data_IF_015326733318
#
_entry.id   IF_015326733318
#
_cell.length_a   1.000
_cell.length_b   1.000
_cell.length_c   1.000
_cell.angle_alpha   90.00
_cell.angle_beta   90.00
_cell.angle_gamma   90.00
#
_symmetry.space_group_name_H-M   'P 1'
#
loop_
_entity.id
_entity.type
_entity.pdbx_description
1 polymer ?
#
# COMPACT_ATOMS: atom_id res chain seq x y z
N UNK A 1 9.80 -7.46 -14.96
CA UNK A 1 10.14 -7.74 -16.37
C UNK A 1 11.35 -6.84 -16.92
N UNK A 2 11.62 -6.02 -17.07
CA UNK A 2 13.08 -4.99 -17.79
C UNK A 2 13.67 -5.21 -17.02
N UNK A 3 14.42 -5.72 -15.32
CA UNK A 3 14.91 -5.89 -14.63
C UNK A 3 15.39 -6.88 -14.65
N UNK A 4 14.75 -8.08 -15.53
CA UNK A 4 15.25 -9.24 -15.06
C UNK A 4 15.76 -10.28 -16.51
N UNK A 5 16.84 -10.92 -16.57
CA UNK A 5 17.40 -11.53 -17.63
C UNK A 5 16.63 -12.04 -18.54
N UNK A 6 15.58 -12.87 -18.20
CA UNK A 6 14.58 -14.30 -18.40
C UNK A 6 13.08 -13.21 -18.51
N UNK A 7 13.09 -12.01 -18.83
CA UNK A 7 11.91 -11.30 -18.37
C UNK A 7 10.62 -11.79 -17.95
N UNK A 8 10.99 -11.83 -16.64
CA UNK A 8 10.09 -12.70 -15.73
C UNK A 8 8.97 -11.34 -15.45
N UNK A 9 7.36 -12.23 -15.84
CA UNK A 9 6.21 -11.56 -15.73
C UNK A 9 5.68 -11.60 -14.55
N UNK A 10 6.26 -11.41 -13.39
CA UNK A 10 5.61 -11.63 -11.72
C UNK A 10 5.17 -10.23 -11.06
N UNK A 11 4.18 -10.24 -10.12
CA UNK A 11 4.30 -9.71 -9.08
C UNK A 11 3.64 -10.70 -7.79
N UNK A 12 3.35 -9.76 -6.55
CA UNK A 12 3.48 -10.31 -4.81
C UNK A 12 1.79 -9.94 -5.07
N UNK A 13 1.67 -10.65 -4.13
CA UNK A 13 0.07 -10.66 -3.27
C UNK A 13 -0.15 -8.87 -2.96
N UNK A 14 0.43 -8.43 -2.37
CA UNK A 14 -0.15 -7.03 -1.79
C UNK A 14 -0.06 -5.82 -3.32
N UNK A 15 0.30 -5.99 -4.17
CA UNK A 15 0.17 -5.21 -5.57
C UNK A 15 -1.09 -5.72 -6.39
N UNK A 16 -1.03 -7.26 -6.18
CA UNK A 16 -1.78 -7.59 -7.20
C UNK A 16 -3.11 -7.59 -6.39
N UNK A 17 -3.55 -7.47 -5.07
CA UNK A 17 -5.07 -7.23 -4.40
C UNK A 17 -5.22 -5.60 -4.73
N UNK A 18 -4.45 -4.92 -5.72
CA UNK A 18 -4.95 -3.55 -5.23
C UNK A 18 -4.91 -3.00 -6.84
N UNK A 19 -5.14 -3.91 -7.37
CA UNK A 19 -5.89 -3.53 -9.22
C UNK A 19 -6.72 -3.72 -9.31
N UNK A 20 -7.80 -3.97 -8.59
CA UNK A 20 -8.98 -4.43 -8.42
C UNK A 20 -10.00 -5.79 -9.51
N UNK A 21 -8.60 -6.73 -9.68
CA UNK A 21 -9.06 -7.63 -10.12
C UNK A 21 -8.25 -9.09 -9.89
N UNK A 22 -8.20 -9.00 -8.38
CA UNK A 22 -7.61 -9.62 -7.92
C UNK A 22 -8.52 -10.07 -6.76
N UNK A 23 -8.92 -11.55 -6.40
CA UNK A 23 -10.20 -12.14 -5.48
C UNK A 23 -9.09 -12.12 -3.93
N UNK A 24 -9.14 -11.51 -3.04
CA UNK A 24 -8.43 -11.51 -1.71
C UNK A 24 -9.28 -12.98 -0.76
N UNK A 25 -9.70 -13.46 -0.94
CA UNK A 25 -10.17 -14.68 -0.69
C UNK A 25 -9.98 -15.92 -1.17
N UNK A 26 -10.02 -16.02 -2.39
CA UNK A 26 -9.25 -16.89 -3.61
C UNK A 26 -8.11 -16.68 -3.52
N UNK A 27 -6.87 -15.44 -2.89
CA UNK A 27 -5.82 -15.64 -3.15
C UNK A 27 -4.93 -15.61 -4.71
N UNK A 28 -6.40 -15.26 -5.76
CA UNK A 28 -5.91 -15.76 -7.12
C UNK A 28 -6.87 -14.53 -7.76
N UNK A 29 -6.35 -14.13 -9.39
CA UNK A 29 -6.89 -13.30 -9.86
C UNK A 29 -8.10 -13.94 -10.40
N UNK A 30 -9.31 -12.77 -10.31
CA UNK A 30 -10.46 -13.35 -9.98
C UNK A 30 -11.13 -13.38 -11.51
N UNK A 31 -11.45 -14.54 -11.84
CA UNK A 31 -12.20 -14.37 -13.18
C UNK A 31 -13.23 -13.65 -13.94
N UNK A 32 -14.31 -13.86 -12.93
CA UNK A 32 -15.26 -12.66 -13.47
C UNK A 32 -14.91 -11.40 -13.81
N UNK A 33 -13.86 -10.82 -12.54
CA UNK A 33 -13.73 -9.33 -12.55
C UNK A 33 -12.92 -9.32 -13.97
N UNK A 34 -11.63 -9.68 -13.83
CA UNK A 34 -11.03 -10.00 -15.59
C UNK A 34 -12.02 -9.78 -16.75
N UNK A 35 -12.87 -11.08 -16.50
CA UNK A 35 -14.38 -10.94 -17.47
C UNK A 35 -14.63 -10.10 -18.13
N UNK A 36 -15.28 -8.76 -16.86
CA UNK A 36 -15.98 -7.99 -16.87
C UNK A 36 -14.94 -6.56 -17.54
N UNK A 37 -13.92 -6.57 -17.42
CA UNK A 37 -12.90 -5.49 -18.24
C UNK A 37 -12.44 -5.97 -19.11
N UNK A 38 -12.65 -7.47 -19.72
CA UNK A 38 -12.06 -8.08 -20.87
C UNK A 38 -10.58 -8.18 -21.12
N UNK A 39 -9.81 -8.44 -20.05
CA UNK A 39 -8.28 -8.67 -19.93
C UNK A 39 -8.54 -9.97 -19.78
N UNK A 40 -7.57 -10.62 -20.56
CA UNK A 40 -7.23 -12.44 -20.76
C UNK A 40 -6.19 -12.68 -19.42
N UNK A 41 -6.39 -14.12 -18.97
CA UNK A 41 -5.62 -14.10 -17.51
C UNK A 41 -4.35 -14.00 -17.84
N UNK A 42 -4.06 -14.48 -19.16
CA UNK A 42 -2.28 -14.62 -19.39
C UNK A 42 -1.81 -13.32 -19.69
N UNK A 43 -2.80 -12.29 -19.97
CA UNK A 43 -2.13 -11.06 -19.86
C UNK A 43 -1.66 -10.36 -18.40
N UNK A 44 -2.05 -11.36 -17.51
CA UNK A 44 -1.92 -10.42 -15.74
C UNK A 44 -0.51 -11.65 -15.28
N UNK A 45 0.18 -10.69 -14.36
CA UNK A 45 1.36 -11.50 -13.92
C UNK A 45 1.03 -12.32 -13.22
N UNK A 46 2.04 -13.52 -13.14
CA UNK A 46 2.12 -14.32 -12.19
C UNK A 46 2.33 -13.70 -10.16
N UNK A 47 1.41 -14.36 -9.86
CA UNK A 47 1.55 -14.02 -8.14
C UNK A 47 2.34 -14.89 -7.31
N UNK A 48 3.32 -14.18 -6.37
CA UNK A 48 4.61 -15.10 -6.16
C UNK A 48 4.14 -14.55 -4.44
N UNK A 49 5.03 -15.21 -3.67
CA UNK A 49 5.36 -14.42 -2.00
C UNK A 49 5.83 -13.30 -2.22
N UNK A 50 5.52 -12.09 -1.61
CA UNK A 50 6.24 -11.11 -1.45
C UNK A 50 8.17 -11.63 -1.13
N UNK A 51 8.50 -12.50 -0.57
CA UNK A 51 9.91 -13.28 -0.83
C UNK A 51 10.41 -14.38 -1.89
N UNK A 52 9.53 -14.02 -2.93
CA UNK A 52 9.91 -15.37 -3.68
C UNK A 52 11.04 -14.37 -4.66
N UNK A 53 11.48 -15.57 -5.42
CA UNK A 53 12.80 -15.39 -6.20
C UNK A 53 11.74 -14.43 -7.65
N UNK A 54 11.98 -13.16 -8.07
CA UNK A 54 11.88 -12.74 -8.78
C UNK A 54 12.47 -12.81 -10.46
N UNK A 55 13.62 -13.58 -9.82
CA UNK A 55 14.39 -13.49 -11.42
C UNK A 55 16.00 -12.58 -11.13
N UNK A 56 16.95 -12.86 -12.29
CA UNK A 56 18.16 -12.17 -11.68
C UNK A 56 18.32 -11.28 -12.87
N UNK A 57 19.03 -10.21 -12.28
CA UNK A 57 19.61 -9.01 -12.64
C UNK A 57 21.07 -8.74 -12.53
N UNK A 58 21.30 -8.32 -13.79
CA UNK A 58 22.81 -7.45 -13.67
C UNK A 58 22.91 -5.71 -14.17
N UNK A 59 21.59 -5.75 -14.03
CA UNK A 59 21.28 -4.26 -14.61
C UNK A 59 22.19 -3.72 -16.11
N UNK A 60 21.68 -4.32 -16.63
CA UNK A 60 22.43 -4.47 -17.97
C UNK A 60 23.93 -4.62 -18.62
N UNK A 61 24.69 -5.47 -17.59
CA UNK A 61 25.67 -5.38 -17.87
C UNK A 61 26.54 -4.55 -16.58
N UNK A 62 25.94 -4.13 -15.99
CA UNK A 62 26.68 -2.70 -14.46
C UNK A 62 27.14 -3.78 -14.09
N UNK A 63 26.68 -4.68 -13.12
CA UNK A 63 27.55 -5.36 -12.70
C UNK A 63 28.21 -6.79 -13.20
N UNK A 64 29.11 -7.51 -12.81
CA UNK A 64 29.95 -8.09 -13.28
C UNK A 64 29.28 -9.85 -13.09
N UNK A 65 28.21 -10.28 -11.89
CA UNK A 65 27.39 -10.90 -11.80
C UNK A 65 26.65 -10.86 -11.68
N UNK A 66 25.33 -11.44 -12.25
CA UNK A 66 23.52 -11.36 -11.80
C UNK A 66 23.55 -11.72 -10.64
N UNK A 67 23.18 -11.01 -9.86
CA UNK A 67 22.37 -10.99 -8.83
C UNK A 67 20.85 -11.68 -8.75
N UNK A 68 20.10 -12.08 -7.45
CA UNK A 68 18.91 -12.61 -7.60
C UNK A 68 17.63 -11.65 -7.10
N UNK A 69 16.80 -10.82 -7.43
CA UNK A 69 15.78 -10.02 -7.18
C UNK A 69 14.63 -11.18 -6.00
N UNK A 70 15.15 -10.60 -4.71
CA UNK A 70 13.82 -11.19 -3.70
C UNK A 70 13.55 -10.14 -3.19
N UNK A 71 12.23 -9.84 -2.84
CA UNK A 71 11.24 -8.90 -2.23
C UNK A 71 10.51 -7.99 -2.98
N UNK A 72 9.47 -8.41 -3.22
CA UNK A 72 8.44 -7.37 -4.02
C UNK A 72 7.26 -7.31 -3.27
N UNK A 73 6.78 -5.81 -3.12
CA UNK A 73 6.18 -5.71 -2.44
C UNK A 73 5.42 -3.68 -2.39
N UNK A 74 4.25 -3.83 -2.27
CA UNK A 74 4.04 -2.29 -2.66
C UNK A 74 4.02 -1.08 -1.73
N UNK A 75 4.62 -0.31 -1.49
CA UNK A 75 5.35 0.71 -0.31
C UNK A 75 4.78 1.32 0.42
N UNK A 76 3.49 0.85 0.66
CA UNK A 76 2.64 1.62 1.77
C UNK A 76 2.40 -0.11 2.48
N UNK A 77 2.29 -1.14 2.30
CA UNK A 77 2.62 -2.38 2.96
C UNK A 77 3.99 -2.57 3.54
N UNK A 78 5.10 -2.37 2.69
CA UNK A 78 6.82 -2.56 2.47
C UNK A 78 6.89 -1.93 4.15
N UNK A 79 6.32 -0.36 4.04
CA UNK A 79 6.26 0.44 4.99
C UNK A 79 5.73 -0.12 6.63
N UNK A 80 4.33 -0.91 6.49
CA UNK A 80 3.80 -1.72 7.20
C UNK A 80 4.73 -2.82 7.74
N UNK A 81 5.23 -3.59 7.12
CA UNK A 81 6.11 -4.32 7.89
C UNK A 81 7.58 -3.63 8.50
N UNK A 82 8.04 -2.89 7.57
CA UNK A 82 9.37 -2.04 8.16
C UNK A 82 9.17 -1.54 9.30
N UNK A 83 7.94 -1.16 9.65
CA UNK A 83 7.78 -0.42 11.17
C UNK A 83 7.18 -1.36 12.09
N UNK A 84 7.56 -2.76 11.91
CA UNK A 84 7.51 -3.58 12.60
C UNK A 84 5.86 -3.98 13.34
N UNK A 85 4.65 -3.39 11.88
CA UNK A 85 3.45 -4.12 12.41
C UNK A 85 2.94 -5.51 12.05
N UNK A 86 3.97 -6.89 12.82
CA UNK A 86 3.83 -7.21 12.15
C UNK A 86 3.19 -8.70 12.74
N UNK A 87 2.17 -8.14 13.77
CA UNK A 87 1.43 -8.89 14.48
C UNK A 87 0.05 -8.07 14.31
N UNK A 88 -1.35 -9.19 14.51
CA UNK A 88 -2.67 -8.52 14.61
C UNK A 88 -2.61 -7.42 15.40
N UNK A 89 -3.36 -6.82 14.85
CA UNK A 89 -4.12 -5.23 15.79
C UNK A 89 -2.72 -3.94 15.65
N UNK A 90 -1.70 -4.55 15.17
CA UNK A 90 -0.76 -3.25 15.02
C UNK A 90 -0.68 -2.72 13.30
N UNK A 91 -0.68 -1.00 14.03
CA UNK A 91 -1.20 -0.09 12.83
C UNK A 91 -0.29 1.09 12.54
N UNK A 92 0.47 1.02 11.18
CA UNK A 92 0.88 1.55 10.53
C UNK A 92 -0.03 3.08 10.42
N UNK A 93 0.73 4.25 10.82
CA UNK A 93 0.06 5.80 10.04
C UNK A 93 1.02 6.63 9.20
N UNK A 94 0.38 7.02 7.70
CA UNK A 94 1.11 7.48 6.93
C UNK A 94 0.48 8.89 6.83
N UNK A 95 1.38 9.89 7.44
CA UNK A 95 0.72 11.26 6.82
C UNK A 95 1.62 12.09 5.90
N UNK A 96 0.80 12.52 5.01
CA UNK A 96 1.26 13.15 3.94
C UNK A 96 0.01 14.58 3.25
N UNK A 97 0.16 14.23 1.71
CA UNK A 97 -0.84 15.27 1.05
C UNK A 97 -2.08 14.59 1.66
N UNK A 98 -2.57 12.92 1.78
CA UNK A 98 -3.09 12.63 2.34
C UNK A 98 -3.05 11.58 3.84
N UNK A 99 -3.37 10.92 4.47
CA UNK A 99 -3.04 9.45 5.17
C UNK A 99 -3.54 8.24 5.01
N UNK A 100 -2.66 7.70 5.27
CA UNK A 100 -3.23 6.25 5.17
C UNK A 100 -3.14 5.16 6.60
N UNK A 101 -3.86 4.99 6.59
CA UNK A 101 -3.77 4.12 8.17
C UNK A 101 -3.74 2.78 7.92
N UNK A 102 -3.14 1.90 8.11
CA UNK A 102 -3.25 0.25 8.05
C UNK A 102 -3.04 -0.28 8.75
N UNK A 103 -3.92 -1.35 9.30
CA UNK A 103 -3.89 -2.45 10.62
C UNK A 103 -3.54 -3.89 10.27
N UNK A 104 -2.57 -4.28 10.50
CA UNK A 104 -2.37 -5.58 10.60
C UNK A 104 -3.23 -6.37 10.78
N UNK A 105 -4.80 -7.37 10.34
CA UNK A 105 -5.17 -8.30 10.79
C UNK A 105 -4.93 -9.40 11.23
N UNK A 106 -4.00 -10.19 10.35
CA UNK A 106 -3.47 -11.54 9.99
C UNK A 106 -3.97 -12.25 8.91
N UNK A 107 -3.66 -13.61 9.44
CA UNK A 107 -3.87 -14.60 8.42
C UNK A 107 -5.62 -14.62 7.83
N UNK A 108 -6.43 -14.10 8.87
CA UNK A 108 -7.99 -14.06 7.35
C UNK A 108 -8.47 -12.64 7.31
N UNK A 109 -8.94 -12.69 6.43
CA UNK A 109 -9.50 -10.84 6.10
C UNK A 109 -10.89 -11.15 6.98
N UNK A 110 -10.38 -9.32 7.14
CA UNK A 110 -11.49 -8.84 7.66
C UNK A 110 -12.82 -8.38 6.73
N UNK A 111 -13.15 -8.41 6.40
CA UNK A 111 -14.66 -7.32 5.56
C UNK A 111 -15.43 -6.55 6.41
N UNK A 112 -15.70 -5.41 6.21
CA UNK A 112 -15.91 -3.87 6.56
C UNK A 112 -16.80 -3.47 5.91
N UNK A 113 -18.18 -2.67 6.31
CA UNK A 113 -19.18 -2.31 5.66
C UNK A 113 -19.16 -0.74 6.42
N UNK A 114 -17.72 -0.20 6.69
CA UNK A 114 -17.01 1.33 7.42
C UNK A 114 -16.07 1.75 6.67
N UNK A 115 -16.08 1.29 5.65
CA UNK A 115 -15.66 2.65 4.40
C UNK A 115 -14.14 2.17 4.35
N UNK A 116 -13.30 1.01 5.32
CA UNK A 116 -12.12 0.65 5.47
C UNK A 116 -12.02 -1.14 4.43
N UNK A 117 -10.79 -0.61 3.52
CA UNK A 117 -10.83 -1.77 2.54
C UNK A 117 -10.13 -2.84 3.07
N UNK A 118 -10.19 -3.77 2.52
CA UNK A 118 -9.45 -5.21 3.03
C UNK A 118 -8.13 -5.30 2.09
N UNK A 119 -7.33 -5.52 1.91
CA UNK A 119 -6.31 -6.10 1.12
C UNK A 119 -4.93 -7.07 1.50
N UNK A 120 -4.28 -7.75 0.86
CA UNK A 120 -3.22 -8.42 1.52
C UNK A 120 -2.37 -7.61 1.97
N UNK A 121 -1.09 -7.44 2.98
CA UNK A 121 -0.36 -7.12 3.85
C UNK A 121 1.11 -7.40 3.15
N UNK A 122 1.24 -8.67 2.88
CA UNK A 122 2.35 -9.30 2.44
C UNK A 122 1.99 -11.21 2.13
N UNK A 123 2.64 -11.86 1.86
CA UNK A 123 3.34 -12.94 1.90
C UNK A 123 4.39 -13.39 1.83
N UNK A 124 4.64 -13.95 3.22
CA UNK A 124 6.17 -14.65 2.82
C UNK A 124 5.95 -16.05 3.66
N UNK A 125 6.47 -16.60 2.47
CA UNK A 125 7.13 -18.65 2.45
C UNK A 125 5.76 -19.38 2.72
N UNK A 126 4.60 -18.69 1.91
CA UNK A 126 3.47 -19.49 1.92
C UNK A 126 2.16 -19.12 2.75
N UNK A 127 3.12 -18.01 3.83
CA UNK A 127 1.85 -17.77 4.77
C UNK A 127 1.42 -15.82 4.61
N UNK A 128 0.21 -15.32 4.24
CA UNK A 128 -0.64 -14.68 4.02
C UNK A 128 -0.78 -13.76 4.90
N UNK A 129 -0.87 -12.58 5.38
CA UNK A 129 -1.33 -11.64 6.27
C UNK A 129 -2.15 -10.42 5.59
N UNK A 130 -3.37 -10.07 5.91
CA UNK A 130 -4.08 -9.25 5.86
C UNK A 130 -4.08 -8.02 6.23
N UNK A 131 -4.64 -6.94 5.66
CA UNK A 131 -4.34 -5.64 5.99
C UNK A 131 -5.92 -4.76 6.18
N UNK A 132 -6.30 -4.16 6.64
CA UNK A 132 -7.46 -2.92 6.73
C UNK A 132 -6.61 -1.59 6.84
N UNK A 133 -7.15 -1.64 5.55
CA UNK A 133 -6.61 0.25 5.19
C UNK A 133 -8.09 0.95 5.03
N UNK A 134 -7.82 1.97 5.91
CA UNK A 134 -8.55 3.60 5.78
C UNK A 134 -7.33 4.77 5.23
N UNK A 135 -8.06 5.38 4.17
CA UNK A 135 -7.80 6.92 4.02
C UNK A 135 -8.19 7.91 4.06
N UNK A 136 -7.39 8.95 4.18
CA UNK A 136 -7.53 10.12 4.70
C UNK A 136 -7.55 11.12 3.46
N UNK A 137 -8.14 11.74 2.59
CA UNK A 137 -7.39 11.87 1.34
C UNK A 137 -7.11 13.23 1.50
N UNK A 138 -7.46 14.25 2.69
CA UNK A 138 -6.57 15.32 2.76
C UNK A 138 -6.42 15.43 4.34
N UNK A 139 -5.03 15.87 4.16
CA UNK A 139 -4.29 15.76 5.24
C UNK A 139 -3.38 17.12 5.54
N UNK A 140 -1.98 17.28 4.99
CA UNK A 140 -1.12 17.93 4.95
C UNK A 140 -1.70 18.98 3.72
N UNK A 141 -2.70 18.88 2.79
CA UNK A 141 -3.20 19.49 1.27
C UNK A 141 -3.90 20.58 2.48
N UNK A 142 -4.58 20.21 3.36
CA UNK A 142 -5.55 20.56 4.15
C UNK A 142 -4.70 22.38 4.21
N UNK A 143 -2.95 21.47 5.14
CA UNK A 143 -2.55 23.20 5.60
C UNK A 143 -1.85 23.91 4.20
N UNK A 144 -1.56 23.14 3.55
CA UNK A 144 -1.30 24.20 2.24
C UNK A 144 -2.40 24.65 1.68
N UNK A 145 -3.87 24.16 1.35
CA UNK A 145 -4.84 24.80 0.93
C UNK A 145 -4.80 26.27 2.34
N UNK A 146 -5.01 26.36 3.13
CA UNK A 146 -5.30 27.21 4.41
C UNK A 146 -3.85 28.47 3.87
N UNK A 147 -3.21 27.44 3.61
CA UNK A 147 -1.46 28.51 3.39
C UNK A 147 -1.76 29.34 1.81
N UNK A 148 -2.06 28.46 0.67
CA UNK A 148 -2.32 29.11 -0.24
C UNK A 148 -3.51 29.41 -1.37
N UNK A 149 -4.57 28.84 -0.90
CA UNK A 149 -5.80 29.46 -1.20
C UNK A 149 -7.11 30.36 -0.59
N UNK A 150 -6.45 29.99 0.95
CA UNK A 150 -7.30 31.18 2.02
C UNK A 150 -6.63 31.98 2.39
N UNK A 151 -5.07 32.12 3.14
CA UNK A 151 -4.25 33.16 3.01
C UNK A 151 -4.36 33.45 4.01
N UNK A 152 -4.62 32.41 5.09
CA UNK A 152 -5.24 32.36 6.79
C UNK A 152 -3.87 32.35 7.10
N UNK A 153 -3.14 31.30 6.95
CA UNK A 153 -1.54 31.33 7.38
C UNK A 153 -0.46 31.61 6.42
N UNK A 154 1.03 31.98 7.13
CA UNK A 154 1.72 32.13 6.68
C UNK A 154 2.95 30.91 6.58
N UNK A 155 2.90 30.27 7.35
CA UNK A 155 3.76 28.70 6.84
C UNK A 155 2.87 28.07 7.48
N UNK A 156 3.16 26.75 7.03
CA UNK A 156 2.98 25.34 8.02
C UNK A 156 3.24 25.24 8.99
N UNK A 157 4.42 25.50 9.30
CA UNK A 157 5.05 26.15 10.88
C UNK A 157 3.56 26.97 11.78
N UNK A 158 3.04 28.07 11.40
CA UNK A 158 2.21 28.33 11.88
C UNK A 158 1.18 28.00 12.71
N UNK A 159 0.60 26.66 11.93
CA UNK A 159 -0.69 25.99 12.33
C UNK A 159 0.15 25.15 13.75
N UNK A 160 1.50 25.03 14.18
CA UNK A 160 1.60 24.60 16.05
C UNK A 160 1.55 25.29 16.29
N UNK A 161 1.81 26.57 16.59
CA UNK A 161 1.70 27.63 17.44
C UNK A 161 0.07 28.32 17.49
N UNK A 162 -0.66 28.05 16.87
CA UNK A 162 -2.05 28.20 16.19
C UNK A 162 -2.84 27.44 17.42
N UNK A 163 -2.28 26.01 16.89
CA UNK A 163 -2.97 24.61 17.46
C UNK A 163 -2.17 24.75 19.10
N UNK A 164 -1.70 25.43 19.41
CA UNK A 164 -0.79 25.54 21.10
C UNK A 164 -2.19 26.10 21.86
N UNK A 165 -2.25 27.51 21.09
CA UNK A 165 -3.18 27.83 21.62
C UNK A 165 -4.73 28.22 21.32
N UNK A 166 -4.91 27.15 21.02
CA UNK A 166 -6.45 27.01 21.30
C UNK A 166 -7.08 25.92 21.65
N UNK A 167 -7.90 26.26 22.37
CA UNK A 167 -8.59 25.07 23.02
C UNK A 167 -9.27 23.59 22.86
N UNK A 168 -8.34 22.68 22.94
CA UNK A 168 -8.82 21.52 22.66
C UNK A 168 -10.76 21.21 22.47
N UNK A 169 -10.85 21.03 21.57
CA UNK A 169 -12.15 20.51 21.30
C UNK A 169 -13.03 21.68 21.01
N UNK A 170 -12.92 23.11 20.92
CA UNK A 170 -13.28 24.43 20.52
C UNK A 170 -13.98 24.26 18.87
N UNK A 171 -13.20 23.27 18.15
CA UNK A 171 -13.55 23.50 16.43
C UNK A 171 -14.34 22.50 15.86
N UNK A 172 -15.22 22.57 15.48
CA UNK A 172 -16.01 21.20 15.13
C UNK A 172 -15.78 22.08 13.58
N UNK A 173 -15.81 20.45 12.92
CA UNK A 173 -15.30 20.38 11.32
C UNK A 173 -17.58 20.28 10.96
N UNK A 174 -18.11 20.97 9.99
CA UNK A 174 -19.02 20.50 9.49
C UNK A 174 -19.10 19.97 7.93
#
# INVERSE_FOLDING_TARGET
YQLTKDHAFKTDYSNASRTQMFNVSALDWDEELISLFGIKKEMLAEICDSNALYGYTDFDGYLEEAIPIHGVMGDSHGALYGQGCVNPGMIKATYGTGSSIMMNVGEKPIFSDKGVVTSLAWSLSGKVNYVLEGNINYTGAVITWLQKDLGLIASAKETEELAKSANPGDTTYL
#
